data_IF_817782106402
#
_entry.id   IF_817782106402
#
_cell.length_a   1.000
_cell.length_b   1.000
_cell.length_c   1.000
_cell.angle_alpha   90.00
_cell.angle_beta   90.00
_cell.angle_gamma   90.00
#
_symmetry.space_group_name_H-M   'P 1'
#
loop_
_entity.id
_entity.type
_entity.pdbx_description
1 polymer ?
#
# COMPACT_ATOMS: atom_id res chain seq x y z
N UNK A 1 -3.38 6.91 -11.92
CA UNK A 1 -3.04 8.62 -12.16
C UNK A 1 -2.84 8.70 -10.87
N UNK A 2 -2.63 10.01 -10.43
CA UNK A 2 -2.47 11.19 -9.36
C UNK A 2 -1.54 12.32 -9.39
N UNK A 3 -2.15 13.13 -8.87
CA UNK A 3 -1.51 14.46 -9.19
C UNK A 3 -1.20 14.65 -7.88
N UNK A 4 0.66 15.43 -8.34
CA UNK A 4 1.18 15.75 -6.97
C UNK A 4 0.48 16.60 -5.76
N UNK A 5 1.31 16.20 -4.39
CA UNK A 5 0.22 16.56 -3.45
C UNK A 5 -0.90 16.19 -3.05
N UNK A 6 -1.81 15.23 -4.03
CA UNK A 6 -3.16 14.94 -3.64
C UNK A 6 -3.07 13.49 -3.18
N UNK A 7 -3.16 13.05 -1.85
CA UNK A 7 -3.18 11.83 -1.73
C UNK A 7 -3.86 10.35 -2.49
N UNK A 8 -3.52 9.55 -2.92
CA UNK A 8 -3.89 8.02 -3.23
C UNK A 8 -4.36 6.84 -2.20
N UNK A 9 -4.92 5.70 -2.71
CA UNK A 9 -5.12 5.20 -1.63
C UNK A 9 -4.92 3.61 -2.60
N UNK A 10 -4.24 2.33 -1.89
CA UNK A 10 -3.87 1.20 -2.22
C UNK A 10 -4.68 0.48 -1.26
N UNK A 11 -5.37 -0.45 -1.81
CA UNK A 11 -5.86 -1.09 -0.32
C UNK A 11 -5.52 -2.85 -0.93
N UNK A 12 -5.34 -3.65 0.37
CA UNK A 12 -4.46 -4.93 -0.24
C UNK A 12 -5.12 -5.95 1.14
N UNK A 13 -5.57 -7.42 0.84
CA UNK A 13 -6.42 -8.10 1.58
C UNK A 13 -5.11 -9.03 2.50
N UNK A 14 -5.65 -8.77 3.84
CA UNK A 14 -4.41 -9.48 4.90
C UNK A 14 -5.26 -10.60 5.26
N UNK A 15 -4.94 -11.82 5.52
CA UNK A 15 -4.96 -13.00 6.46
C UNK A 15 -4.12 -12.65 7.78
N UNK A 16 -4.61 -12.32 8.97
CA UNK A 16 -3.55 -12.07 9.96
C UNK A 16 -3.80 -13.04 10.96
N UNK A 17 -4.71 -14.06 10.88
CA UNK A 17 -4.56 -14.96 11.60
C UNK A 17 -3.62 -16.48 10.91
N UNK A 18 -3.70 -16.10 9.87
CA UNK A 18 -2.32 -16.93 8.70
C UNK A 18 -1.15 -16.47 8.96
N UNK A 19 -1.15 -15.17 9.69
CA UNK A 19 0.45 -14.31 10.08
C UNK A 19 0.92 -13.43 8.21
N UNK A 20 -0.12 -13.26 7.56
CA UNK A 20 -0.03 -12.44 6.40
C UNK A 20 0.18 -11.09 6.60
N UNK A 21 1.28 -10.29 5.89
CA UNK A 21 1.63 -9.15 5.92
C UNK A 21 2.53 -8.09 5.01
N UNK A 22 0.87 -7.26 4.57
CA UNK A 22 1.71 -6.62 3.24
C UNK A 22 2.57 -5.50 3.57
N UNK A 23 4.05 -5.44 2.74
CA UNK A 23 5.16 -4.37 3.33
C UNK A 23 5.53 -3.65 2.11
N UNK A 24 5.54 -2.52 2.03
CA UNK A 24 5.26 -1.94 0.94
C UNK A 24 6.98 -0.91 0.86
N UNK A 25 7.56 -0.89 -0.74
CA UNK A 25 8.76 -1.06 -0.76
C UNK A 25 8.32 0.30 -2.21
N UNK A 26 9.33 1.71 -1.60
CA UNK A 26 8.54 2.83 -2.46
C UNK A 26 10.21 4.03 -2.35
N UNK A 27 10.29 4.53 -3.50
CA UNK A 27 11.22 5.58 -3.07
C UNK A 27 10.82 6.98 -2.37
N UNK A 28 10.98 7.07 -1.08
CA UNK A 28 10.89 7.95 -0.23
C UNK A 28 10.72 9.75 -0.77
N UNK A 29 11.62 9.83 -1.64
CA UNK A 29 11.57 11.33 -2.31
C UNK A 29 10.88 11.56 -3.30
N UNK A 30 10.11 10.20 -3.75
CA UNK A 30 8.84 10.43 -4.77
C UNK A 30 7.63 10.39 -4.44
N UNK A 31 7.97 9.46 -3.28
CA UNK A 31 6.37 8.55 -2.64
C UNK A 31 6.39 8.62 -1.20
N UNK A 32 5.40 9.23 -0.29
CA UNK A 32 5.28 9.65 0.66
C UNK A 32 3.62 8.68 1.60
N UNK A 33 4.33 7.71 2.16
CA UNK A 33 3.03 7.22 2.74
C UNK A 33 2.55 8.11 4.39
N UNK A 34 1.80 8.24 4.10
CA UNK A 34 0.20 8.92 5.11
C UNK A 34 -0.28 8.63 6.22
N UNK A 35 -0.67 6.94 5.74
CA UNK A 35 -1.56 6.24 6.99
C UNK A 35 -1.50 4.78 6.57
N UNK A 36 -1.55 4.16 7.39
CA UNK A 36 -1.43 2.67 7.01
C UNK A 36 -2.75 2.32 8.21
N UNK A 37 -3.63 1.97 7.53
CA UNK A 37 -5.24 1.20 8.63
C UNK A 37 -5.25 -0.38 8.28
N UNK A 38 -5.48 -1.07 8.85
CA UNK A 38 -6.26 -2.25 8.98
C UNK A 38 -7.62 -2.35 9.42
N UNK A 39 -8.56 -2.55 8.48
CA UNK A 39 -10.23 -2.77 8.58
C UNK A 39 -10.37 -4.03 8.45
N UNK A 40 -10.19 -4.45 9.86
CA UNK A 40 -11.16 -6.18 9.66
C UNK A 40 -12.41 -6.14 9.40
N UNK A 41 -12.84 -7.11 9.04
CA UNK A 41 -14.56 -7.69 8.37
C UNK A 41 -14.58 -8.15 9.67
N UNK A 42 -15.68 -8.12 10.36
CA UNK A 42 -16.56 -8.16 11.78
C UNK A 42 -16.51 -9.73 11.00
N UNK A 43 -16.68 -10.81 11.45
CA UNK A 43 -17.02 -11.97 11.55
C UNK A 43 -17.14 -12.87 12.75
N UNK A 44 -18.21 -13.61 12.55
CA UNK A 44 -18.48 -14.62 13.69
C UNK A 44 -17.55 -15.96 14.41
N UNK A 45 -16.28 -15.30 13.42
CA UNK A 45 -14.79 -16.52 13.95
C UNK A 45 -13.93 -15.88 14.43
N UNK A 46 -12.80 -16.61 14.77
CA UNK A 46 -11.68 -15.98 15.51
C UNK A 46 -10.47 -15.64 14.15
N UNK A 47 -11.23 -15.77 13.23
CA UNK A 47 -10.64 -15.33 12.00
C UNK A 47 -9.82 -13.72 11.60
N UNK A 48 -9.00 -13.42 11.84
CA UNK A 48 -8.80 -11.83 11.72
C UNK A 48 -7.84 -11.43 9.98
N UNK A 49 -9.40 -11.22 9.37
CA UNK A 49 -9.14 -11.12 8.04
C UNK A 49 -9.93 -9.86 7.68
N UNK A 50 -9.10 -9.05 6.73
CA UNK A 50 -9.62 -7.42 6.57
C UNK A 50 -8.66 -6.65 5.80
N UNK A 51 -9.11 -5.87 4.87
CA UNK A 51 -8.27 -4.97 3.75
C UNK A 51 -7.51 -4.34 4.78
N UNK A 52 -5.98 -4.18 4.45
CA UNK A 52 -5.36 -2.88 4.61
C UNK A 52 -4.82 -1.93 3.74
N UNK A 53 -5.19 -0.72 4.39
CA UNK A 53 -4.90 0.55 3.46
C UNK A 53 -4.24 1.75 3.48
N UNK A 54 -2.93 1.36 2.65
CA UNK A 54 -1.92 2.91 2.69
C UNK A 54 -2.53 3.57 1.92
N UNK A 55 -2.48 5.18 2.39
CA UNK A 55 -2.32 6.13 1.65
C UNK A 55 -0.99 6.74 1.58
N UNK A 56 -1.14 7.60 0.13
CA UNK A 56 0.42 7.84 -0.20
C UNK A 56 -0.25 9.03 -0.93
N UNK A 57 0.97 10.07 -0.92
CA UNK A 57 0.77 10.77 -1.75
C UNK A 57 2.16 10.87 -2.78
N UNK A 58 2.03 11.35 -4.27
CA UNK A 58 3.37 11.33 -4.94
C UNK A 58 4.07 13.51 -4.57
N UNK A 59 5.21 13.47 -4.46
CA UNK A 59 5.83 14.47 -4.02
C UNK A 59 6.42 15.22 -5.32
N UNK A 60 6.78 14.30 -6.33
CA UNK A 60 6.95 14.84 -7.48
C UNK A 60 6.52 14.76 -8.78
N UNK A 61 6.13 14.71 -10.12
CA UNK A 61 5.97 14.36 -11.06
C UNK A 61 6.60 13.55 -11.51
N UNK A 62 6.05 12.71 -12.29
CA UNK A 62 7.17 11.55 -13.06
C UNK A 62 6.10 10.10 -12.86
N UNK A 63 7.04 8.57 -13.11
CA UNK A 63 5.90 7.51 -13.10
C UNK A 63 6.96 7.04 -12.03
N UNK A 64 6.34 6.55 -10.43
CA UNK A 64 6.74 6.36 -10.02
C UNK A 64 6.61 4.71 -9.54
N UNK A 65 7.57 3.98 -8.83
CA UNK A 65 7.36 2.26 -8.77
C UNK A 65 6.69 2.49 -7.10
N UNK A 66 6.04 1.92 -7.22
CA UNK A 66 5.16 1.07 -5.77
C UNK A 66 5.47 -0.48 -5.13
N UNK A 67 6.18 -1.02 -4.62
CA UNK A 67 5.92 -2.51 -4.52
C UNK A 67 5.66 -3.20 -3.43
N UNK A 68 4.72 -3.96 -2.96
CA UNK A 68 4.18 -4.38 -2.38
C UNK A 68 4.83 -6.24 -2.20
N UNK A 69 5.26 -6.45 -1.13
CA UNK A 69 5.58 -8.26 -0.93
C UNK A 69 4.45 -8.39 -0.15
N UNK A 70 3.85 -9.78 -0.03
CA UNK A 70 3.55 -10.33 0.97
C UNK A 70 4.17 -11.39 1.62
N UNK A 71 4.42 -11.17 2.80
CA UNK A 71 5.20 -11.38 3.92
C UNK A 71 4.52 -12.41 4.79
N UNK A 72 5.20 -13.53 5.33
CA UNK A 72 4.59 -13.97 6.29
C UNK A 72 5.33 -14.13 7.82
N UNK A 73 5.01 -13.43 9.10
CA UNK A 73 5.67 -13.59 10.22
C UNK A 73 6.68 -14.44 10.10
N UNK A 74 6.50 -15.99 9.65
CA UNK A 74 7.46 -16.90 10.12
C UNK A 74 8.26 -16.93 8.80
N UNK A 75 8.20 -16.68 8.06
CA UNK A 75 9.08 -17.03 6.53
C UNK A 75 10.17 -15.71 6.11
N UNK A 76 11.56 -16.24 5.53
CA UNK A 76 12.09 -14.90 4.79
C UNK A 76 11.83 -14.69 4.13
N UNK A 77 11.08 -15.40 3.13
CA UNK A 77 11.10 -15.10 1.46
C UNK A 77 9.25 -14.29 1.21
N UNK A 78 9.42 -13.41 0.56
CA UNK A 78 7.47 -13.17 0.10
C UNK A 78 6.90 -14.21 -0.60
N UNK A 79 5.64 -14.51 0.06
CA UNK A 79 4.66 -15.10 -0.71
C UNK A 79 4.24 -14.40 -2.16
N UNK A 80 4.06 -13.55 -2.06
CA UNK A 80 3.44 -12.92 -3.25
C UNK A 80 4.09 -11.31 -3.53
N UNK A 81 3.56 -10.71 -4.55
CA UNK A 81 4.59 -9.43 -4.89
C UNK A 81 3.56 -8.78 -5.92
N UNK A 82 3.01 -7.34 -5.28
CA UNK A 82 1.78 -6.39 -6.18
C UNK A 82 2.96 -5.18 -6.84
N UNK A 83 3.11 -5.08 -7.77
CA UNK A 83 3.88 -3.81 -8.60
C UNK A 83 3.18 -2.42 -8.82
N UNK A 84 2.75 -1.63 -8.93
CA UNK A 84 1.59 -0.41 -9.22
C UNK A 84 3.24 0.49 -9.40
N UNK A 85 2.78 1.29 -10.82
CA UNK A 85 3.13 2.12 -11.52
C UNK A 85 2.27 3.38 -11.24
N UNK A 86 2.49 4.20 -10.33
CA UNK A 86 2.62 5.54 -10.07
C UNK A 86 2.32 6.56 -11.29
N UNK A 87 1.94 6.99 -11.84
CA UNK A 87 1.74 8.16 -12.76
C UNK A 87 1.19 9.54 -11.91
N UNK A 88 2.56 10.28 -11.48
CA UNK A 88 1.90 11.57 -11.10
C UNK A 88 2.44 12.73 -11.75
N UNK A 89 0.99 13.40 -12.51
CA UNK A 89 0.68 14.77 -12.64
C UNK A 89 1.33 16.30 -11.72
N UNK A 90 2.23 16.93 -12.37
CA UNK A 90 2.33 18.57 -11.49
C UNK A 90 1.00 18.72 -11.58
N UNK A 91 0.59 19.77 -10.41
CA UNK A 91 -0.99 20.39 -10.38
C UNK A 91 -1.39 21.16 -11.23
N UNK A 92 -2.01 21.58 -12.29
CA UNK A 92 -2.60 22.54 -13.05
C UNK A 92 -2.35 24.02 -12.19
N UNK A 93 -1.54 24.86 -12.27
CA UNK A 93 -1.72 25.99 -11.64
C UNK A 93 -3.23 27.06 -11.45
N UNK A 94 -3.82 27.41 -10.57
CA UNK A 94 -4.51 28.02 -10.59
C UNK A 94 -3.70 29.37 -9.61
#
# INVERSE_FOLDING_TARGET
MTTVGHPFVIRLWEDRTRGELWVPSYDSKHLVLLGDEFLRIASNNAVENGQRIFEFKAVTPGTHRLVFEKRMGWKFTAEDRRVFQIEATSPSGR
#
